data_IF_857325820992
#
_entry.id   IF_857325820992
#
_cell.length_a   1.000
_cell.length_b   1.000
_cell.length_c   1.000
_cell.angle_alpha   90.00
_cell.angle_beta   90.00
_cell.angle_gamma   90.00
#
_symmetry.space_group_name_H-M   'P 1'
#
loop_
_entity.id
_entity.type
_entity.pdbx_description
1 polymer ?
#
# COMPACT_ATOMS: atom_id res chain seq x y z
N UNK A 1 2.50 -12.93 19.52
CA UNK A 1 1.06 -12.09 20.03
C UNK A 1 -0.02 -12.24 20.19
N UNK A 2 -0.98 -12.36 19.98
CA UNK A 2 -2.41 -12.04 19.61
C UNK A 2 -2.87 -10.99 19.92
N UNK A 3 -3.32 -10.20 18.86
CA UNK A 3 -4.09 -9.28 19.08
C UNK A 3 -5.47 -9.22 18.25
N UNK A 4 -6.80 -9.41 19.54
CA UNK A 4 -8.18 -9.52 19.08
C UNK A 4 -9.17 -8.04 19.36
N UNK A 5 -9.91 -7.99 18.32
CA UNK A 5 -10.97 -6.55 18.72
C UNK A 5 -10.33 -6.04 18.54
N UNK A 6 -9.41 -5.25 16.81
CA UNK A 6 -9.29 -4.16 16.45
C UNK A 6 -10.94 -3.16 16.13
N UNK A 7 -11.40 -2.67 16.56
CA UNK A 7 -12.59 -1.91 16.56
C UNK A 7 -11.80 -0.55 15.07
N UNK A 8 -12.68 -0.78 13.93
CA UNK A 8 -12.07 0.61 12.96
C UNK A 8 -13.49 0.75 11.88
N UNK A 9 -13.88 1.81 11.86
CA UNK A 9 -15.07 2.39 10.14
C UNK A 9 -14.27 1.86 9.33
N UNK A 10 -15.43 1.49 8.43
CA UNK A 10 -14.91 1.07 6.95
C UNK A 10 -16.33 0.82 6.18
N UNK A 11 -16.91 1.61 5.43
CA UNK A 11 -17.73 1.85 4.71
C UNK A 11 -19.19 2.50 5.52
N UNK A 12 -18.77 2.84 6.89
CA UNK A 12 -19.72 3.48 7.49
C UNK A 12 -20.26 2.50 8.28
N UNK A 13 -20.01 1.14 8.53
CA UNK A 13 -20.23 -0.05 9.80
C UNK A 13 -18.93 0.27 10.16
N UNK A 14 -19.02 -0.34 11.83
CA UNK A 14 -17.92 -0.70 12.33
C UNK A 14 -17.32 -2.18 12.00
N UNK A 15 -16.09 -2.17 11.72
CA UNK A 15 -15.33 -3.73 11.48
C UNK A 15 -14.74 -4.05 12.59
N UNK A 16 -14.19 -5.18 12.47
CA UNK A 16 -13.43 -5.76 13.61
C UNK A 16 -12.33 -6.89 12.76
N UNK A 17 -10.80 -6.05 13.35
CA UNK A 17 -9.71 -6.73 12.63
C UNK A 17 -9.14 -7.74 14.00
N UNK A 18 -8.40 -8.98 13.81
CA UNK A 18 -7.12 -9.22 14.56
C UNK A 18 -5.94 -9.68 14.30
N UNK A 19 -4.97 -9.54 14.62
CA UNK A 19 -3.66 -9.61 14.14
C UNK A 19 -2.73 -10.49 15.33
N UNK A 20 -2.22 -11.47 14.32
CA UNK A 20 -1.01 -12.78 14.87
C UNK A 20 0.29 -12.29 14.64
N UNK A 21 0.94 -12.05 15.32
CA UNK A 21 2.64 -12.17 14.84
C UNK A 21 3.77 -13.57 15.32
N UNK A 22 4.32 -13.59 14.54
CA UNK A 22 5.60 -14.20 14.45
C UNK A 22 6.89 -14.04 14.40
N UNK A 23 7.86 -14.50 14.74
CA UNK A 23 9.53 -13.89 13.85
C UNK A 23 10.03 -14.90 12.52
N UNK A 24 10.60 -13.88 11.52
CA UNK A 24 11.12 -14.63 10.72
C UNK A 24 11.82 -15.55 10.91
N UNK A 25 12.13 -16.84 11.33
CA UNK A 25 13.20 -17.54 12.02
C UNK A 25 14.71 -17.27 11.72
N UNK A 26 15.87 -17.07 13.02
CA UNK A 26 16.89 -16.58 12.81
C UNK A 26 17.04 -15.10 12.66
N UNK A 27 16.23 -14.14 12.72
CA UNK A 27 16.47 -12.78 12.80
C UNK A 27 15.36 -12.22 13.25
N UNK A 28 15.36 -10.84 13.49
CA UNK A 28 14.48 -10.24 14.55
C UNK A 28 13.38 -9.29 14.12
N UNK A 29 13.05 -10.00 12.80
CA UNK A 29 12.04 -9.44 11.66
C UNK A 29 11.05 -9.86 12.15
N UNK A 30 9.71 -8.97 12.72
CA UNK A 30 8.48 -9.52 13.08
C UNK A 30 7.42 -9.46 12.31
N UNK A 31 7.13 -10.73 11.57
CA UNK A 31 5.73 -10.70 10.79
C UNK A 31 4.12 -10.73 11.76
N UNK A 32 3.17 -9.79 10.81
CA UNK A 32 1.92 -9.32 11.43
C UNK A 32 1.19 -10.27 10.44
N UNK A 33 0.47 -11.01 10.92
CA UNK A 33 -0.88 -11.47 9.96
C UNK A 33 -2.40 -10.99 10.32
N UNK A 34 -3.03 -10.23 9.69
CA UNK A 34 -4.28 -9.61 9.88
C UNK A 34 -5.31 -11.01 9.44
N UNK A 35 -5.96 -10.97 10.36
CA UNK A 35 -7.41 -12.13 10.44
C UNK A 35 -8.40 -11.36 10.04
N UNK A 36 -9.20 -11.69 9.60
CA UNK A 36 -10.60 -11.05 9.04
C UNK A 36 -11.56 -11.96 8.62
N UNK A 37 -12.32 -13.24 9.27
CA UNK A 37 -13.35 -14.33 8.29
C UNK A 37 -14.04 -13.73 7.13
N UNK A 38 -14.19 -12.44 7.72
CA UNK A 38 -15.53 -12.05 6.68
C UNK A 38 -14.84 -11.57 5.64
N UNK A 39 -13.76 -11.07 5.10
CA UNK A 39 -13.16 -10.43 3.76
C UNK A 39 -11.82 -11.53 3.52
N UNK A 40 -11.21 -12.17 4.29
CA UNK A 40 -10.19 -13.06 3.78
C UNK A 40 -10.17 -14.88 3.68
N UNK A 41 -11.31 -15.12 4.68
CA UNK A 41 -11.54 -16.58 4.35
C UNK A 41 -13.08 -16.81 3.54
N UNK A 42 -13.46 -17.68 3.16
CA UNK A 42 -12.54 -18.77 2.50
C UNK A 42 -12.19 -18.83 1.29
N UNK A 43 -10.63 -18.25 0.97
CA UNK A 43 -10.23 -18.26 -0.41
C UNK A 43 -9.20 -19.77 -0.46
N UNK A 44 -9.96 -20.52 -0.94
CA UNK A 44 -9.96 -21.62 -1.73
C UNK A 44 -8.98 -21.44 -3.30
N UNK A 45 -8.48 -20.03 -3.14
CA UNK A 45 -7.84 -19.92 -4.47
C UNK A 45 -6.61 -18.90 -4.16
N UNK A 46 -6.14 -18.19 -5.49
CA UNK A 46 -5.10 -16.88 -5.26
C UNK A 46 -5.79 -16.06 -4.44
N UNK A 47 -5.35 -15.47 -3.47
CA UNK A 47 -5.69 -14.27 -3.24
C UNK A 47 -6.39 -13.08 -3.53
N UNK A 48 -6.13 -12.67 -5.13
CA UNK A 48 -6.83 -11.53 -5.66
C UNK A 48 -7.34 -12.41 -6.92
N UNK A 49 -6.86 -13.89 -7.21
CA UNK A 49 -7.90 -13.90 -8.60
C UNK A 49 -7.99 -15.88 -8.43
N UNK A 50 -9.20 -16.10 -8.92
CA UNK A 50 -9.73 -17.34 -8.97
C UNK A 50 -7.91 -18.37 -9.94
N UNK A 51 -8.90 -19.62 -9.40
CA UNK A 51 -7.95 -21.03 -10.12
C UNK A 51 -7.42 -20.54 -11.59
N UNK A 52 -8.64 -19.69 -12.47
CA UNK A 52 -8.41 -20.02 -13.80
C UNK A 52 -7.78 -18.43 -14.20
N UNK A 53 -7.32 -17.63 -13.47
CA UNK A 53 -6.71 -16.39 -13.91
C UNK A 53 -7.69 -15.24 -13.74
N UNK A 54 -9.00 -15.56 -13.38
CA UNK A 54 -10.20 -14.53 -13.27
C UNK A 54 -9.17 -13.69 -12.02
N UNK A 55 -9.37 -12.42 -12.61
CA UNK A 55 -9.45 -11.22 -11.04
C UNK A 55 -11.18 -11.56 -10.49
N UNK A 56 -10.92 -11.59 -9.49
CA UNK A 56 -11.95 -11.50 -8.29
C UNK A 56 -12.43 -9.83 -7.80
N UNK A 57 -13.57 -9.60 -7.99
CA UNK A 57 -14.56 -8.53 -8.42
C UNK A 57 -14.59 -7.40 -6.63
N UNK A 58 -14.44 -8.00 -5.64
CA UNK A 58 -13.78 -7.81 -4.45
C UNK A 58 -13.00 -7.17 -4.08
N UNK A 59 -11.69 -7.15 -4.91
CA UNK A 59 -10.46 -7.45 -4.67
C UNK A 59 -10.03 -5.56 -3.95
N UNK A 60 -10.75 -4.69 -4.98
CA UNK A 60 -10.41 -3.18 -4.13
C UNK A 60 -11.27 -3.33 -2.59
N UNK A 61 -12.54 -3.70 -2.63
CA UNK A 61 -12.75 -3.40 -1.06
C UNK A 61 -12.00 -4.17 0.22
N UNK A 62 -11.56 -5.17 -0.61
CA UNK A 62 -10.99 -6.02 0.11
C UNK A 62 -9.76 -6.06 0.50
N UNK A 63 -8.82 -5.17 -0.31
CA UNK A 63 -7.32 -4.15 -0.02
C UNK A 63 -7.65 -2.77 0.98
N UNK A 64 -9.24 -1.99 0.21
CA UNK A 64 -9.12 -1.38 1.18
C UNK A 64 -9.42 -1.15 2.63
N UNK A 65 -10.31 -2.35 2.63
CA UNK A 65 -10.49 -2.87 4.60
C UNK A 65 -9.19 -3.40 4.88
N UNK A 66 -8.02 -4.08 4.24
CA UNK A 66 -7.01 -4.25 4.67
C UNK A 66 -6.16 -3.30 5.03
N UNK A 67 -5.99 -2.13 4.18
CA UNK A 67 -5.31 -0.77 4.42
C UNK A 67 -5.65 -0.29 5.70
N UNK A 68 -6.87 0.23 6.16
CA UNK A 68 -7.57 0.76 7.05
C UNK A 68 -7.14 0.22 8.61
N UNK A 69 -7.48 -1.65 8.52
CA UNK A 69 -6.89 -2.64 9.43
C UNK A 69 -5.35 -2.41 10.11
N UNK A 70 -4.99 -2.39 8.82
CA UNK A 70 -3.21 -2.08 9.04
C UNK A 70 -2.97 -0.75 9.93
N UNK A 71 -3.34 0.37 9.35
CA UNK A 71 -3.30 1.26 10.23
C UNK A 71 -4.08 1.58 11.62
N UNK A 72 -5.27 1.12 11.60
CA UNK A 72 -6.17 0.77 12.80
C UNK A 72 -5.34 -0.16 14.03
N UNK A 73 -4.44 -1.26 13.47
CA UNK A 73 -3.90 -1.70 13.98
C UNK A 73 -2.34 -1.26 14.83
N UNK A 74 -1.91 -0.63 14.13
CA UNK A 74 -0.48 0.47 14.88
C UNK A 74 -0.41 0.77 15.96
N UNK A 75 -1.80 1.41 16.31
CA UNK A 75 -1.21 1.60 17.79
C UNK A 75 -1.41 0.47 18.76
N UNK A 76 -1.51 -0.32 18.65
CA UNK A 76 -1.63 -1.46 19.17
C UNK A 76 -0.90 -2.74 19.54
N UNK A 77 0.25 -2.38 18.59
CA UNK A 77 2.07 -2.54 18.28
C UNK A 77 2.60 -2.29 19.37
N UNK A 78 2.15 -1.59 20.09
CA UNK A 78 3.23 -0.99 21.49
C UNK A 78 4.53 0.31 21.08
N UNK A 79 4.61 0.37 19.81
CA UNK A 79 5.70 0.55 19.42
C UNK A 79 4.80 1.59 17.65
N UNK A 80 6.10 2.53 17.77
CA UNK A 80 5.56 3.60 16.32
C UNK A 80 6.19 3.49 15.24
N UNK A 81 5.61 3.12 14.29
CA UNK A 81 6.62 3.18 13.05
C UNK A 81 6.90 4.31 12.22
N UNK A 82 8.46 4.37 12.17
CA UNK A 82 8.42 5.99 11.42
C UNK A 82 8.50 5.62 10.13
N UNK A 83 8.45 4.93 9.33
CA UNK A 83 8.04 4.79 7.80
C UNK A 83 6.81 3.56 7.87
N UNK A 84 5.97 3.84 6.68
CA UNK A 84 5.38 2.43 5.82
C UNK A 84 5.81 2.68 4.27
N UNK A 85 5.85 1.44 4.24
CA UNK A 85 6.88 0.69 3.13
C UNK A 85 5.45 0.18 2.15
N UNK A 86 4.86 0.95 1.68
CA UNK A 86 3.37 -0.04 0.78
C UNK A 86 3.35 -0.36 -0.36
N UNK A 87 3.70 -1.89 -0.18
CA UNK A 87 4.33 -2.70 -1.33
C UNK A 87 3.28 -2.93 -1.91
N UNK A 88 3.21 -2.97 -3.78
CA UNK A 88 2.15 -2.82 -4.69
C UNK A 88 0.88 -2.32 -4.63
N UNK A 89 -0.11 -2.57 -5.25
CA UNK A 89 -1.45 -2.39 -5.21
C UNK A 89 -1.90 -2.97 -3.90
N UNK A 90 -2.08 -3.86 -3.86
CA UNK A 90 -2.77 -4.47 -2.43
C UNK A 90 -2.15 -3.79 -1.32
N UNK A 91 -1.46 -2.71 -0.82
CA UNK A 91 -1.00 -1.64 -0.04
C UNK A 91 -1.24 -0.19 -0.30
N UNK A 92 -1.32 0.08 -1.65
CA UNK A 92 -1.33 0.99 -2.13
C UNK A 92 -2.25 2.34 -1.69
N UNK A 93 -3.44 1.68 -1.27
CA UNK A 93 -4.56 2.99 -0.20
C UNK A 93 -3.92 3.40 1.18
N UNK A 94 -2.67 2.53 1.46
CA UNK A 94 -2.47 3.15 3.08
C UNK A 94 -2.26 4.96 2.98
N UNK A 95 -1.06 5.28 2.32
CA UNK A 95 -0.85 6.69 2.29
C UNK A 95 -1.87 7.53 1.74
N UNK A 96 -3.16 7.05 1.47
CA UNK A 96 -3.77 7.80 1.30
C UNK A 96 -5.47 7.88 2.49
N UNK A 97 -5.35 6.72 3.05
CA UNK A 97 -6.34 6.86 4.49
C UNK A 97 -5.30 7.27 5.73
N UNK A 98 -3.70 7.28 5.49
CA UNK A 98 -3.17 7.76 6.03
C UNK A 98 -3.06 9.38 6.56
N UNK A 99 -3.29 9.78 5.33
CA UNK A 99 -2.97 11.01 5.28
C UNK A 99 -4.49 12.01 5.39
N UNK A 100 -5.33 11.25 4.92
CA UNK A 100 -6.99 12.04 4.95
C UNK A 100 -7.29 11.13 6.30
N UNK A 101 -7.06 10.68 7.08
CA UNK A 101 -7.99 10.02 7.86
C UNK A 101 -7.18 10.21 9.59
N UNK A 102 -5.90 9.65 9.21
CA UNK A 102 -5.11 9.02 10.28
C UNK A 102 -4.20 10.05 11.13
N UNK A 103 -3.78 10.46 10.01
CA UNK A 103 -2.39 11.53 10.76
C UNK A 103 -2.83 12.65 11.49
N UNK A 104 -4.36 13.11 11.50
CA UNK A 104 -4.20 13.97 12.46
C UNK A 104 -5.03 13.73 13.25
N UNK A 105 -5.83 12.18 13.88
CA UNK A 105 -6.21 11.70 14.86
C UNK A 105 -5.56 11.80 16.26
N UNK A 106 -4.39 11.76 16.59
CA UNK A 106 -3.31 11.97 17.30
C UNK A 106 -2.02 11.68 16.94
N UNK A 107 -1.53 12.18 18.44
CA UNK A 107 0.38 12.38 18.19
C UNK A 107 1.02 10.81 17.71
N UNK A 108 0.00 9.78 17.76
CA UNK A 108 0.65 8.03 17.14
C UNK A 108 1.16 8.28 16.14
N UNK A 109 0.18 8.94 15.10
CA UNK A 109 0.65 9.13 13.79
C UNK A 109 1.68 10.26 13.34
N UNK A 110 1.05 11.22 13.56
CA UNK A 110 1.81 12.38 14.00
C UNK A 110 3.13 12.60 12.27
N UNK A 111 4.28 11.16 12.87
CA UNK A 111 5.62 11.49 12.49
C UNK A 111 5.80 10.98 11.54
N UNK A 112 4.91 9.91 11.01
CA UNK A 112 4.65 8.59 10.36
C UNK A 112 4.78 9.02 8.49
N UNK A 113 5.72 8.95 8.08
CA UNK A 113 6.31 8.70 6.11
C UNK A 113 5.30 7.24 5.84
N UNK A 114 5.33 7.95 4.56
CA UNK A 114 4.70 6.81 3.94
C UNK A 114 5.54 6.32 2.26
N UNK A 115 6.53 5.27 2.01
CA UNK A 115 6.84 5.10 1.18
C UNK A 115 6.05 4.11 0.15
N UNK A 116 5.33 4.71 -1.46
CA UNK A 116 5.05 3.93 -1.92
C UNK A 116 5.54 3.12 -3.64
N UNK A 117 5.64 1.94 -3.04
CA UNK A 117 6.61 0.66 -4.01
C UNK A 117 5.70 0.61 -5.09
N UNK A 118 5.99 0.73 -6.62
CA UNK A 118 5.20 0.69 -7.77
C UNK A 118 6.31 -0.81 -8.25
N UNK A 119 5.54 -1.48 -8.67
CA UNK A 119 6.58 -2.89 -9.13
C UNK A 119 5.64 -3.56 -10.59
N UNK A 120 4.12 -3.62 -10.47
CA UNK A 120 3.48 -4.02 -11.73
C UNK A 120 2.25 -2.50 -12.00
N UNK A 121 1.55 -2.78 -13.07
CA UNK A 121 0.51 -2.48 -13.94
C UNK A 121 -0.35 -3.32 -13.93
N UNK A 122 -0.36 -4.09 -13.37
CA UNK A 122 -1.14 -4.98 -13.97
C UNK A 122 -2.92 -4.35 -13.72
N UNK A 123 -3.89 -5.41 -14.34
CA UNK A 123 -5.49 -4.76 -14.58
C UNK A 123 -6.25 -4.66 -12.67
N UNK A 124 -5.29 -5.25 -11.83
CA UNK A 124 -5.84 -5.26 -10.72
C UNK A 124 -6.23 -3.80 -9.71
N UNK A 125 -4.69 -3.23 -10.51
CA UNK A 125 -5.10 -1.97 -10.02
C UNK A 125 -5.60 -0.99 -10.66
N UNK A 126 -6.45 -0.88 -11.15
CA UNK A 126 -7.91 -0.50 -11.71
C UNK A 126 -9.28 -0.67 -11.30
N UNK A 127 -9.55 0.57 -10.25
CA UNK A 127 -10.76 0.79 -9.73
C UNK A 127 -11.70 1.98 -10.07
N UNK A 128 -12.66 1.43 -9.83
CA UNK A 128 -13.99 2.47 -10.12
C UNK A 128 -14.21 3.60 -9.36
N UNK A 129 -14.18 4.77 -9.86
CA UNK A 129 -14.37 5.83 -8.60
C UNK A 129 -14.99 5.72 -7.65
N UNK A 130 -16.41 5.49 -8.54
CA UNK A 130 -17.55 5.23 -6.99
C UNK A 130 -17.72 4.20 -6.34
N UNK A 131 -16.41 3.38 -6.03
CA UNK A 131 -16.08 2.64 -5.58
C UNK A 131 -15.35 2.85 -4.36
N UNK A 132 -14.39 3.26 -5.23
CA UNK A 132 -13.20 4.08 -4.22
C UNK A 132 -13.96 5.70 -3.35
N UNK A 133 -15.07 5.58 -3.95
CA UNK A 133 -15.36 6.92 -3.30
C UNK A 133 -16.59 6.27 -1.90
N UNK A 134 -17.16 5.07 -2.17
CA UNK A 134 -17.93 3.91 -1.15
C UNK A 134 -16.89 3.72 0.10
N UNK A 135 -15.75 3.52 -0.52
CA UNK A 135 -14.83 3.08 0.71
C UNK A 135 -14.30 4.31 1.57
N UNK A 136 -14.17 5.59 1.22
CA UNK A 136 -13.89 6.73 1.93
C UNK A 136 -12.48 7.26 1.22
N UNK A 137 -12.12 6.65 -0.05
CA UNK A 137 -10.71 7.35 -0.45
C UNK A 137 -11.17 8.48 -1.02
N UNK A 138 -10.03 9.57 -0.55
CA UNK A 138 -10.44 11.07 -1.39
C UNK A 138 -9.61 10.83 -2.22
N UNK A 139 -9.81 11.36 -3.53
CA UNK A 139 -9.75 11.46 -4.77
C UNK A 139 -9.19 12.86 -4.74
N UNK A 140 -8.04 13.00 -5.41
CA UNK A 140 -7.07 14.51 -5.82
C UNK A 140 -8.17 14.43 -7.02
N UNK A 141 -8.80 16.31 -6.75
CA UNK A 141 -9.47 16.76 -8.31
C UNK A 141 -8.92 16.40 -9.65
N UNK A 142 -7.48 16.30 -9.58
CA UNK A 142 -6.30 16.32 -10.60
C UNK A 142 -6.79 15.14 -11.55
N UNK A 143 -7.32 14.01 -10.46
CA UNK A 143 -7.04 12.84 -11.14
C UNK A 143 -8.34 12.81 -12.07
N UNK A 144 -8.90 12.41 -13.37
CA UNK A 144 -10.02 12.41 -14.56
C UNK A 144 -10.72 10.57 -15.00
N UNK A 145 -11.41 11.13 -15.09
CA UNK A 145 -12.19 9.09 -15.61
C UNK A 145 -12.62 9.06 -14.44
N UNK A 146 -13.26 7.85 -14.76
CA UNK A 146 -14.10 7.26 -14.07
C UNK A 146 -13.02 5.94 -13.15
N UNK A 147 -12.38 4.72 -14.20
CA UNK A 147 -11.67 3.64 -13.69
C UNK A 147 -10.39 4.40 -13.85
N UNK A 148 -9.83 4.39 -12.15
CA UNK A 148 -9.02 4.92 -11.75
C UNK A 148 -7.65 3.95 -11.73
N UNK A 149 -6.44 4.48 -11.92
CA UNK A 149 -5.38 3.33 -11.44
C UNK A 149 -5.46 3.89 -9.34
N UNK A 150 -5.18 2.52 -9.11
CA UNK A 150 -5.12 2.82 -7.57
C UNK A 150 -3.85 3.44 -7.14
N UNK A 151 -2.72 3.21 -7.90
CA UNK A 151 -1.44 3.82 -7.80
C UNK A 151 -1.21 5.61 -7.96
N UNK A 152 -1.84 6.18 -9.43
CA UNK A 152 -2.39 7.56 -9.27
C UNK A 152 -3.00 8.33 -8.17
N UNK A 153 -3.94 7.69 -7.87
CA UNK A 153 -4.71 8.10 -6.27
C UNK A 153 -3.42 7.88 -5.37
N UNK A 154 -2.82 7.27 -5.12
CA UNK A 154 -2.12 7.07 -4.26
C UNK A 154 -0.43 8.12 -3.82
N UNK A 155 -0.29 8.22 -5.22
CA UNK A 155 1.16 8.92 -5.56
C UNK A 155 0.45 10.49 -4.53
N UNK A 156 -0.23 10.88 -4.67
CA UNK A 156 -0.51 12.83 -4.41
C UNK A 156 -0.22 12.65 -3.15
N UNK A 157 -0.60 11.10 -2.35
CA UNK A 157 -0.61 10.92 -0.85
C UNK A 157 0.92 10.55 -0.43
N UNK A 158 1.98 9.62 -0.99
CA UNK A 158 2.91 8.83 -0.75
C UNK A 158 3.79 10.34 -0.15
N UNK A 159 4.65 10.06 0.66
CA UNK A 159 5.70 10.92 0.72
C UNK A 159 6.86 10.81 -0.35
N UNK A 160 6.85 9.35 -0.68
CA UNK A 160 8.24 9.15 -1.45
C UNK A 160 7.52 7.92 -2.42
N UNK A 161 8.04 7.82 -3.48
CA UNK A 161 7.49 6.71 -4.35
C UNK A 161 8.80 6.04 -4.88
N UNK A 162 8.62 4.73 -5.04
CA UNK A 162 9.99 3.75 -5.40
C UNK A 162 9.40 3.28 -6.63
N UNK A 163 10.11 3.26 -8.01
CA UNK A 163 9.36 2.46 -8.97
C UNK A 163 10.57 1.40 -9.39
N UNK A 164 10.08 0.17 -9.39
CA UNK A 164 10.97 -0.62 -9.84
C UNK A 164 10.47 -1.35 -11.38
N UNK A 165 11.65 -1.18 -12.15
CA UNK A 165 11.63 -1.07 -13.41
C UNK A 165 11.97 -2.61 -13.61
N UNK A 166 11.94 -3.83 -14.67
CA UNK A 166 12.81 -4.76 -14.66
C UNK A 166 12.92 -5.02 -16.13
N UNK A 167 14.29 -5.85 -16.83
CA UNK A 167 14.93 -6.17 -17.39
C UNK A 167 13.34 -6.21 -18.59
N UNK A 168 13.16 -5.57 -19.89
CA UNK A 168 12.31 -6.04 -20.72
C UNK A 168 10.96 -5.09 -20.14
N UNK A 169 10.70 -4.47 -19.40
CA UNK A 169 9.42 -4.28 -18.83
C UNK A 169 9.71 -3.12 -17.82
N UNK A 170 9.58 -1.15 -18.69
CA UNK A 170 10.01 -0.33 -17.88
C UNK A 170 8.52 0.49 -17.23
N UNK A 171 8.12 -0.27 -16.60
CA UNK A 171 7.20 0.36 -15.92
C UNK A 171 6.85 2.16 -15.55
N UNK A 172 8.01 2.56 -15.01
CA UNK A 172 8.72 4.00 -15.22
C UNK A 172 8.17 4.56 -16.46
N UNK A 173 8.60 4.47 -17.53
CA UNK A 173 8.26 5.37 -18.73
C UNK A 173 6.63 5.37 -19.02
N UNK A 174 5.52 4.33 -18.47
CA UNK A 174 4.46 4.34 -18.51
C UNK A 174 3.63 5.34 -17.57
N UNK A 175 4.24 5.48 -16.06
CA UNK A 175 3.93 6.00 -14.93
C UNK A 175 4.04 7.39 -15.16
N UNK A 176 5.41 7.36 -15.63
CA UNK A 176 6.13 9.25 -15.58
C UNK A 176 6.01 9.67 -16.05
N UNK A 177 4.51 9.25 -17.62
CA UNK A 177 4.04 10.08 -18.54
C UNK A 177 2.37 10.38 -17.94
N UNK A 178 2.15 9.88 -17.09
CA UNK A 178 0.76 10.18 -16.48
C UNK A 178 0.82 11.31 -15.11
N UNK A 179 -0.19 12.13 -15.15
CA UNK A 179 -0.22 13.30 -14.36
C UNK A 179 -0.54 13.43 -13.52
N UNK A 180 -0.84 12.53 -12.71
CA UNK A 180 -0.19 12.05 -11.21
C UNK A 180 1.10 12.32 -10.65
N UNK A 181 1.67 11.25 -11.50
CA UNK A 181 3.47 10.97 -11.47
C UNK A 181 4.20 12.30 -11.68
N UNK A 182 3.62 13.12 -12.50
CA UNK A 182 4.10 14.23 -13.29
C UNK A 182 4.22 15.16 -12.08
N UNK A 183 3.04 15.38 -11.61
CA UNK A 183 3.13 16.39 -10.33
C UNK A 183 3.85 15.64 -9.16
N UNK A 184 4.02 14.83 -8.90
CA UNK A 184 4.56 14.33 -8.22
C UNK A 184 6.01 14.01 -8.58
N UNK A 185 6.76 14.24 -9.11
CA UNK A 185 8.03 13.85 -9.73
C UNK A 185 8.64 14.20 -8.81
N UNK A 186 9.09 15.25 -8.12
CA UNK A 186 9.84 15.63 -7.17
C UNK A 186 10.08 13.76 -5.79
N UNK A 187 8.94 13.28 -5.87
CA UNK A 187 8.72 12.12 -4.47
C UNK A 187 9.26 10.53 -5.32
N UNK A 188 9.32 11.02 -7.04
CA UNK A 188 9.60 9.30 -7.50
C UNK A 188 11.48 9.27 -7.61
N UNK A 189 11.36 7.54 -7.09
CA UNK A 189 13.04 7.49 -7.34
C UNK A 189 12.60 5.88 -8.16
N UNK A 190 13.56 5.83 -9.20
CA UNK A 190 13.72 4.69 -10.35
C UNK A 190 14.47 3.76 -9.60
N UNK A 191 14.23 2.88 -8.94
CA UNK A 191 15.11 0.99 -9.62
C UNK A 191 15.24 0.74 -10.59
N UNK A 192 16.45 0.31 -11.55
CA UNK A 192 16.36 -0.24 -12.71
C UNK A 192 17.03 -1.81 -12.06
N UNK A 193 16.50 -2.81 -12.14
CA UNK A 193 16.32 -4.21 -12.07
C UNK A 193 17.27 -4.50 -12.98
N UNK A 194 18.86 -5.22 -13.04
CA UNK A 194 19.45 -5.90 -14.11
C UNK A 194 19.30 -7.11 -14.75
N UNK A 195 19.15 -7.89 -13.68
CA UNK A 195 18.65 -9.37 -13.70
C UNK A 195 17.35 -9.94 -13.45
N UNK A 196 16.37 -10.63 -14.78
CA UNK A 196 15.38 -11.21 -14.02
C UNK A 196 15.36 -12.03 -13.23
N UNK A 197 16.18 -12.66 -12.74
CA UNK A 197 16.39 -14.25 -12.34
C UNK A 197 17.00 -14.19 -10.57
N UNK A 198 17.53 -12.99 -10.47
CA UNK A 198 18.47 -12.29 -9.08
C UNK A 198 18.31 -10.83 -8.76
N UNK A 199 17.67 -10.92 -8.03
CA UNK A 199 17.26 -8.90 -7.70
C UNK A 199 18.48 -9.34 -6.91
N UNK A 200 18.83 -7.89 -6.96
CA UNK A 200 19.54 -7.41 -6.09
C UNK A 200 19.53 -6.23 -5.51
N UNK A 201 19.38 -7.40 -4.21
CA UNK A 201 18.59 -7.14 -2.82
C UNK A 201 19.37 -5.66 -1.85
N UNK A 202 20.87 -5.40 -2.56
CA UNK A 202 21.71 -5.07 -1.91
C UNK A 202 21.17 -3.37 -2.52
N UNK A 203 21.53 -3.30 -3.79
CA UNK A 203 20.92 -2.33 -4.45
C UNK A 203 19.33 -1.78 -4.29
N UNK A 204 18.70 -2.44 -4.38
CA UNK A 204 17.54 -2.26 -3.79
C UNK A 204 17.34 -1.41 -2.12
N UNK A 205 18.22 -2.50 -1.52
CA UNK A 205 17.87 -1.40 0.01
C UNK A 205 18.94 -0.07 -0.07
N UNK A 206 19.97 -0.10 -0.95
CA UNK A 206 20.52 1.04 -0.91
C UNK A 206 19.60 2.40 -1.20
N UNK A 207 18.66 2.32 -2.26
CA UNK A 207 18.02 2.97 -2.80
C UNK A 207 16.57 3.25 -1.99
N UNK A 208 15.86 2.26 -1.09
CA UNK A 208 15.09 2.38 -0.12
C UNK A 208 15.51 3.60 0.90
N UNK A 209 17.35 3.45 1.08
CA UNK A 209 17.69 3.80 2.72
C UNK A 209 17.82 5.04 1.84
N UNK A 210 18.67 5.62 0.89
CA UNK A 210 18.20 6.89 0.77
C UNK A 210 17.25 7.75 0.52
N UNK A 211 15.88 7.08 -0.08
CA UNK A 211 14.71 7.44 0.54
C UNK A 211 14.27 7.81 1.91
N UNK A 212 14.12 6.88 2.52
CA UNK A 212 14.01 7.02 3.71
C UNK A 212 14.77 8.37 4.45
N UNK A 213 16.20 8.07 4.44
CA UNK A 213 16.99 9.60 4.61
C UNK A 213 16.56 10.97 4.01
N UNK A 214 15.59 10.80 3.00
CA UNK A 214 15.45 12.21 2.59
C UNK A 214 14.11 12.67 2.81
N UNK A 215 13.68 11.79 3.25
CA UNK A 215 11.99 11.80 3.76
C UNK A 215 12.06 11.97 5.24
N UNK A 216 12.72 11.83 6.34
CA UNK A 216 13.03 12.00 7.53
C UNK A 216 13.73 13.04 7.56
N UNK A 217 14.55 13.79 6.81
CA UNK A 217 15.80 14.90 7.19
C UNK A 217 15.10 16.46 6.77
N UNK A 218 13.55 16.28 6.54
CA UNK A 218 12.77 17.45 6.02
C UNK A 218 11.99 17.34 7.67
#
# INVERSE_FOLDING_TARGET
IRLRKIPFSFCGVEEIASAKSAFIPKTRVQVYFLESEDWFQPLNNLLYKSKNGRVLMDNSMRYAYYSKAVLSTLPHLFWVPDILVCNGWQSALIPNYYKNEYEGISEFYKKIKTVLVVHDLDDYSKVDRSDLAKMGVEIDPKIKGNKLNIYDVASYNADAILIMDRPGEKISSKLLKKAAFKDNQKKVTVFEQEDLEEIDFYAMTESLNQIVSDITSK
#
